data_IF_029453535673
#
_entry.id   IF_029453535673
#
_cell.length_a   1.000
_cell.length_b   1.000
_cell.length_c   1.000
_cell.angle_alpha   90.00
_cell.angle_beta   90.00
_cell.angle_gamma   90.00
#
_symmetry.space_group_name_H-M   'P 1'
#
loop_
_entity.id
_entity.type
_entity.pdbx_description
1 polymer ?
#
# COMPACT_ATOMS: atom_id res chain seq x y z
N UNK A 1 32.70 15.18 4.66
CA UNK A 1 31.32 13.80 4.58
C UNK A 1 31.13 13.69 3.43
N UNK A 2 30.90 12.65 2.33
CA UNK A 2 30.82 13.28 0.87
C UNK A 2 29.04 12.27 1.44
N UNK A 3 27.80 13.47 1.07
CA UNK A 3 26.93 13.37 1.13
C UNK A 3 26.62 12.78 -0.16
N UNK A 4 26.31 11.06 -0.40
CA UNK A 4 25.95 10.78 -1.56
C UNK A 4 24.63 11.59 -2.06
N UNK A 5 24.81 11.72 -3.27
CA UNK A 5 23.42 12.77 -3.61
C UNK A 5 22.26 11.75 -3.43
N UNK A 6 21.21 12.50 -2.86
CA UNK A 6 19.58 11.37 -2.42
C UNK A 6 18.99 10.75 -3.68
N UNK A 7 18.98 9.15 -3.10
CA UNK A 7 19.14 8.21 -4.30
C UNK A 7 17.20 8.44 -4.97
N UNK A 8 17.03 9.18 -6.58
CA UNK A 8 15.57 9.29 -6.30
C UNK A 8 14.70 8.36 -7.08
N UNK A 9 15.12 7.27 -6.86
CA UNK A 9 14.41 5.73 -6.65
C UNK A 9 13.60 5.55 -5.04
N UNK A 10 14.77 5.57 -3.90
CA UNK A 10 14.04 5.25 -3.15
C UNK A 10 13.11 6.54 -3.09
N UNK A 11 13.61 8.01 -3.27
CA UNK A 11 12.58 9.20 -2.90
C UNK A 11 11.00 8.60 -3.34
N UNK A 12 11.26 7.75 -4.29
CA UNK A 12 9.82 7.68 -5.03
C UNK A 12 9.05 7.11 -4.46
N UNK A 13 10.03 5.53 -4.23
CA UNK A 13 9.06 4.39 -2.91
C UNK A 13 8.72 5.10 -1.69
N UNK A 14 9.58 6.48 -1.22
CA UNK A 14 9.06 7.67 0.33
C UNK A 14 8.07 7.97 -0.05
N UNK A 15 7.81 8.76 -1.19
CA UNK A 15 6.90 9.61 -1.69
C UNK A 15 5.53 8.59 -1.86
N UNK A 16 5.80 7.67 -2.23
CA UNK A 16 4.66 6.68 -2.36
C UNK A 16 3.86 5.87 -1.65
N UNK A 17 4.97 5.67 -0.50
CA UNK A 17 4.18 4.96 1.03
C UNK A 17 3.96 6.34 1.69
N UNK A 18 4.38 7.22 1.48
CA UNK A 18 3.97 8.47 2.61
C UNK A 18 2.43 9.15 1.74
N UNK A 19 2.11 8.95 1.05
CA UNK A 19 0.91 9.21 0.07
C UNK A 19 -0.29 8.26 0.44
N UNK A 20 0.63 6.86 0.53
CA UNK A 20 -0.82 6.10 1.12
C UNK A 20 -0.80 5.97 2.44
N UNK A 21 0.01 6.29 3.19
CA UNK A 21 -0.26 6.84 4.84
C UNK A 21 -1.01 7.70 5.08
N UNK A 22 -0.75 9.03 4.27
CA UNK A 22 -2.19 10.41 4.44
C UNK A 22 -3.04 10.01 4.02
N UNK A 23 -3.16 9.38 3.10
CA UNK A 23 -4.99 9.06 2.69
C UNK A 23 -5.22 8.00 4.05
N UNK A 24 -4.60 7.50 4.28
CA UNK A 24 -5.35 6.56 5.48
C UNK A 24 -5.43 7.18 6.92
N UNK A 25 -4.96 7.84 7.05
CA UNK A 25 -4.97 9.10 7.55
C UNK A 25 -5.96 10.06 7.76
N UNK A 26 -6.19 10.77 6.71
CA UNK A 26 -7.22 11.44 6.10
C UNK A 26 -8.71 10.90 6.31
N UNK A 27 -8.48 9.44 5.39
CA UNK A 27 -9.89 8.51 5.96
C UNK A 27 -10.44 8.66 7.59
N UNK A 28 -9.37 8.34 8.64
CA UNK A 28 -10.05 8.43 10.19
C UNK A 28 -10.16 9.57 10.06
N UNK A 29 -9.34 11.10 9.76
CA UNK A 29 -9.78 12.15 10.51
C UNK A 29 -11.52 12.66 9.85
N UNK A 30 -11.58 12.02 8.76
CA UNK A 30 -13.27 11.84 7.67
C UNK A 30 -14.00 11.04 8.74
N UNK A 31 -13.65 9.76 9.07
CA UNK A 31 -14.55 8.92 10.27
C UNK A 31 -14.75 9.67 11.44
N UNK A 32 -14.09 10.19 12.44
CA UNK A 32 -13.82 10.89 13.00
C UNK A 32 -14.87 11.84 13.09
N UNK A 33 -14.82 12.95 12.21
CA UNK A 33 -15.63 13.70 12.28
C UNK A 33 -16.75 13.83 11.99
N UNK A 34 -17.30 12.74 10.83
CA UNK A 34 -18.13 12.41 10.62
C UNK A 34 -18.98 11.48 11.81
N UNK A 35 -18.20 10.78 12.52
CA UNK A 35 -18.34 9.94 14.01
C UNK A 35 -19.22 11.36 14.90
N UNK A 36 -18.67 12.54 14.65
CA UNK A 36 -18.71 13.78 15.60
C UNK A 36 -20.10 13.93 15.51
N UNK A 37 -21.02 13.79 14.19
CA UNK A 37 -22.09 14.18 13.98
C UNK A 37 -23.46 13.26 14.20
N UNK A 38 -23.02 12.40 14.68
CA UNK A 38 -24.48 11.09 14.83
C UNK A 38 -25.30 11.19 16.04
N UNK A 39 -25.45 12.17 16.40
CA UNK A 39 -26.92 12.32 17.16
C UNK A 39 -28.04 12.99 16.20
N UNK A 40 -28.41 12.05 15.56
CA UNK A 40 -29.51 11.73 14.61
C UNK A 40 -29.15 10.51 13.42
N UNK A 41 -30.30 9.41 13.73
CA UNK A 41 -31.34 8.81 12.74
C UNK A 41 -30.12 8.07 11.51
N UNK A 42 -30.47 6.70 11.80
CA UNK A 42 -30.84 5.40 10.58
C UNK A 42 -30.32 5.72 9.26
N UNK A 43 -30.29 4.43 9.89
CA UNK A 43 -30.38 2.90 8.67
C UNK A 43 -29.50 3.35 7.27
N UNK A 44 -28.70 2.03 6.96
CA UNK A 44 -28.62 1.39 5.53
C UNK A 44 -28.03 1.88 4.36
N UNK A 45 -27.02 1.33 3.91
CA UNK A 45 -27.01 1.76 2.36
C UNK A 45 -25.38 0.27 2.13
N UNK A 46 -25.44 -0.68 1.56
CA UNK A 46 -24.46 -1.40 1.02
C UNK A 46 -24.40 -1.11 -0.16
N UNK A 47 -23.11 -0.58 -0.92
CA UNK A 47 -22.92 0.33 -2.22
C UNK A 47 -21.24 -0.64 -2.59
N UNK A 48 -21.23 -1.86 -3.06
CA UNK A 48 -20.20 -1.95 -3.43
C UNK A 48 -20.02 -1.63 -4.64
N UNK A 49 -18.70 -0.56 -4.47
CA UNK A 49 -18.00 -0.25 -5.84
C UNK A 49 -17.44 -0.94 -6.52
N UNK A 50 -18.37 -1.89 -7.99
CA UNK A 50 -17.87 -2.61 -9.09
C UNK A 50 -15.99 -2.15 -9.48
N UNK A 51 -15.37 -2.96 -9.02
CA UNK A 51 -13.68 -2.70 -9.67
C UNK A 51 -13.59 -3.58 -10.98
N UNK A 52 -13.41 -2.29 -11.91
CA UNK A 52 -13.39 -2.73 -13.16
C UNK A 52 -12.31 -3.39 -13.84
N UNK A 53 -12.19 -4.48 -14.32
CA UNK A 53 -11.51 -5.38 -14.97
C UNK A 53 -11.17 -4.65 -16.23
N UNK A 54 -9.78 -4.78 -16.93
CA UNK A 54 -9.53 -4.22 -17.77
C UNK A 54 -7.72 -3.84 -18.28
N UNK A 55 -7.16 -4.76 -18.92
CA UNK A 55 -5.22 -4.97 -19.57
C UNK A 55 -5.14 -5.93 -18.93
N UNK A 56 -4.95 -7.09 -20.00
CA UNK A 56 -4.29 -8.12 -20.75
C UNK A 56 -3.16 -7.40 -21.19
N UNK A 57 -2.55 -6.78 -20.28
CA UNK A 57 -0.45 -6.49 -21.04
C UNK A 57 0.66 -7.11 -20.24
N UNK A 58 1.47 -8.21 -20.99
CA UNK A 58 2.48 -8.38 -20.84
C UNK A 58 2.88 -8.97 -19.40
N UNK A 59 3.31 -10.12 -19.14
CA UNK A 59 3.82 -11.13 -17.70
C UNK A 59 5.27 -10.16 -17.57
N UNK A 60 5.20 -9.09 -16.95
CA UNK A 60 6.18 -8.45 -16.01
C UNK A 60 5.20 -8.54 -14.79
N UNK A 61 6.33 -9.39 -14.32
CA UNK A 61 5.81 -9.93 -12.68
C UNK A 61 6.11 -8.44 -11.86
N UNK A 62 4.67 -8.06 -11.72
CA UNK A 62 4.29 -6.67 -10.99
C UNK A 62 4.11 -6.86 -9.51
N UNK A 63 5.21 -6.22 -8.80
CA UNK A 63 4.91 -6.18 -7.34
C UNK A 63 3.59 -4.97 -6.49
N UNK A 64 3.19 -5.14 -5.43
CA UNK A 64 2.47 -3.94 -4.96
C UNK A 64 2.45 -3.95 -3.52
N UNK A 65 2.49 -2.58 -2.99
CA UNK A 65 3.53 -2.23 -1.72
C UNK A 65 1.68 -1.63 -1.05
N UNK A 66 1.06 -2.12 -0.06
CA UNK A 66 0.32 -1.66 0.76
C UNK A 66 0.96 -1.25 1.98
N UNK A 67 -0.07 -0.09 2.67
CA UNK A 67 0.47 0.51 3.77
C UNK A 67 -0.19 0.03 5.04
N UNK A 68 0.08 -0.67 5.72
CA UNK A 68 -0.97 -0.82 6.97
C UNK A 68 -0.92 -0.25 8.09
N UNK A 69 -1.85 0.72 8.73
CA UNK A 69 -2.20 1.90 9.75
C UNK A 69 -1.13 0.81 10.88
N UNK A 70 -1.53 1.85 11.91
CA UNK A 70 -0.78 1.57 13.05
C UNK A 70 -2.05 2.06 14.13
N UNK A 71 -2.74 0.80 14.40
CA UNK A 71 -3.63 1.10 15.27
C UNK A 71 -3.64 2.09 16.85
N UNK A 72 -2.43 2.19 16.82
CA UNK A 72 -2.04 3.63 18.11
C UNK A 72 -1.84 5.06 17.11
N UNK A 73 -2.04 5.13 16.04
CA UNK A 73 -1.52 6.31 15.45
C UNK A 73 -0.28 6.70 14.53
N UNK A 74 0.95 5.92 15.27
CA UNK A 74 1.95 5.63 15.02
C UNK A 74 2.75 5.74 13.16
N UNK A 75 3.52 5.34 13.21
CA UNK A 75 3.84 5.35 11.62
C UNK A 75 3.31 3.51 11.86
N UNK A 76 2.41 3.41 10.01
CA UNK A 76 1.97 2.18 9.90
C UNK A 76 3.33 1.64 9.34
N UNK A 77 3.42 0.74 8.86
CA UNK A 77 3.82 -0.53 8.66
C UNK A 77 3.49 -0.59 6.55
N UNK A 78 4.69 -1.35 6.16
CA UNK A 78 4.47 -1.61 4.40
C UNK A 78 4.47 -3.41 4.62
N UNK A 79 3.46 -3.75 3.56
CA UNK A 79 3.81 -5.17 3.19
C UNK A 79 3.61 -4.78 1.50
N UNK A 80 4.52 -6.11 1.60
CA UNK A 80 5.06 -6.12 -0.10
C UNK A 80 4.15 -7.62 -0.63
N UNK A 81 3.31 -7.00 -1.42
CA UNK A 81 2.84 -8.28 -2.22
C UNK A 81 2.97 -8.57 -3.64
N UNK A 82 2.93 -9.31 -4.11
CA UNK A 82 3.06 -9.86 -5.78
C UNK A 82 1.45 -9.69 -6.39
N UNK A 83 1.35 -9.07 -7.50
CA UNK A 83 0.00 -8.49 -8.09
C UNK A 83 -1.01 -9.72 -8.58
N UNK A 84 -0.22 -10.99 -8.74
CA UNK A 84 -1.52 -12.18 -8.17
C UNK A 84 -1.58 -12.35 -6.52
N UNK A 85 -1.16 -11.33 -5.54
CA UNK A 85 -2.04 -12.22 -4.48
C UNK A 85 -3.44 -11.52 -4.09
N UNK A 86 -3.98 -12.30 -3.93
CA UNK A 86 -5.48 -11.91 -2.94
C UNK A 86 -6.03 -11.19 -2.27
N UNK A 87 -4.92 -10.60 -1.39
CA UNK A 87 -4.93 -9.57 -0.43
C UNK A 87 -5.29 -8.06 -1.52
N UNK A 88 -6.12 -7.42 -1.51
CA UNK A 88 -6.63 -6.14 -2.04
C UNK A 88 -5.83 -4.92 -1.32
N UNK A 89 -5.50 -4.13 -2.63
CA UNK A 89 -4.64 -2.52 -2.70
C UNK A 89 -3.72 -2.31 -2.61
N UNK A 90 -3.21 -1.56 -2.08
CA UNK A 90 -1.27 -1.88 -2.53
C UNK A 90 -1.77 -0.39 -3.84
N UNK A 91 -0.29 0.24 -3.88
CA UNK A 91 0.38 0.79 -5.07
C UNK A 91 1.26 -0.12 -6.02
N UNK A 92 1.02 -0.04 -7.18
CA UNK A 92 1.88 -0.89 -8.35
C UNK A 92 3.28 -0.40 -7.90
N UNK A 93 4.35 -1.44 -7.82
CA UNK A 93 5.87 -1.38 -7.57
C UNK A 93 6.44 -2.46 -9.14
N UNK A 94 7.45 -1.27 -10.11
CA UNK A 94 8.29 -2.24 -10.85
C UNK A 94 9.55 -3.17 -9.88
N UNK A 95 10.39 -3.46 -11.02
CA UNK A 95 11.26 -4.45 -10.26
C UNK A 95 12.20 -3.53 -9.51
N UNK A 96 12.75 -2.54 -9.63
CA UNK A 96 13.77 -1.46 -8.63
C UNK A 96 12.79 -0.78 -7.38
N UNK A 97 11.57 -0.99 -7.89
CA UNK A 97 10.74 -0.31 -6.83
C UNK A 97 10.79 -1.16 -5.66
N UNK A 98 10.38 -2.43 -5.84
CA UNK A 98 10.25 -3.95 -5.42
C UNK A 98 11.49 -3.72 -4.29
N UNK A 99 12.80 -4.15 -5.39
CA UNK A 99 13.54 -4.42 -4.55
C UNK A 99 14.50 -3.32 -3.64
N UNK A 100 14.17 -1.65 -3.72
CA UNK A 100 14.17 -0.94 -2.89
C UNK A 100 13.27 -1.17 -1.75
N UNK A 101 11.99 -1.43 -1.85
CA UNK A 101 11.34 -1.44 -0.58
C UNK A 101 11.18 -2.99 -0.27
N UNK A 102 12.22 -4.15 -0.41
CA UNK A 102 12.60 -5.27 0.10
C UNK A 102 13.29 -4.71 0.92
N UNK A 103 14.58 -3.54 1.09
CA UNK A 103 15.66 -3.19 1.71
C UNK A 103 14.81 -2.13 2.66
N UNK A 104 13.74 -2.21 3.15
CA UNK A 104 13.30 -0.59 3.82
C UNK A 104 13.06 -1.25 5.32
N UNK A 105 13.26 -0.99 6.65
CA UNK A 105 12.75 -1.55 7.93
C UNK A 105 11.94 -1.57 7.66
N UNK A 106 10.72 -0.69 7.62
CA UNK A 106 9.26 -0.66 7.94
C UNK A 106 8.25 -1.41 6.78
N UNK A 107 9.40 -2.21 6.09
CA UNK A 107 8.58 -2.70 5.02
C UNK A 107 8.96 -4.28 5.35
N UNK A 108 7.80 -5.32 5.06
CA UNK A 108 7.91 -6.66 5.32
C UNK A 108 7.29 -6.92 4.18
N UNK A 109 7.80 -8.28 3.50
CA UNK A 109 7.47 -9.46 2.54
C UNK A 109 5.70 -9.92 2.96
N UNK A 110 5.01 -9.79 2.19
CA UNK A 110 3.86 -10.80 2.48
C UNK A 110 4.09 -12.28 2.70
N UNK A 111 3.68 -12.97 3.61
CA UNK A 111 4.08 -14.30 3.87
C UNK A 111 3.31 -15.61 3.65
N UNK A 112 1.88 -14.55 2.54
CA UNK A 112 0.98 -15.45 2.07
C UNK A 112 1.17 -15.73 0.66
N UNK A 113 2.06 -14.90 0.15
CA UNK A 113 2.38 -14.90 -1.54
C UNK A 113 3.57 -14.62 -1.62
N UNK A 114 4.63 -14.38 -0.67
CA UNK A 114 6.05 -14.82 -0.92
C UNK A 114 6.90 -13.87 -1.63
N UNK A 115 6.68 -12.57 -1.80
CA UNK A 115 6.84 -11.75 -3.01
C UNK A 115 8.29 -12.02 -3.59
N UNK A 116 9.25 -11.84 -2.34
CA UNK A 116 10.75 -12.40 -2.47
C UNK A 116 10.75 -13.71 -3.06
N UNK A 117 10.15 -14.71 -2.85
CA UNK A 117 10.48 -16.43 -3.68
C UNK A 117 10.42 -16.15 -4.67
N UNK A 118 11.51 -16.58 -6.00
CA UNK A 118 11.03 -16.88 -7.29
C UNK A 118 9.93 -18.16 -7.18
N UNK A 119 8.93 -18.33 -7.87
CA UNK A 119 7.58 -19.05 -8.17
C UNK A 119 9.15 -20.23 -8.98
N UNK A 120 9.27 -21.12 -8.56
CA UNK A 120 9.92 -22.45 -9.35
C UNK A 120 8.64 -22.72 -9.85
N UNK A 121 8.51 -23.34 -10.65
CA UNK A 121 7.03 -23.90 -11.73
C UNK A 121 6.73 -25.25 -11.37
#
# INVERSE_FOLDING_TARGET
>A
MYELPPDPQRLRVIRLYLQMQIAAVDAKIQEAESGSLVVAGAEAGDDAVPRTRGGKRGRVSAWRLQSVPDPRGGAGRGVLHRDDCRVPGGGRLNRQEFEVALGMPDVAPCEICHPESERTP
#
